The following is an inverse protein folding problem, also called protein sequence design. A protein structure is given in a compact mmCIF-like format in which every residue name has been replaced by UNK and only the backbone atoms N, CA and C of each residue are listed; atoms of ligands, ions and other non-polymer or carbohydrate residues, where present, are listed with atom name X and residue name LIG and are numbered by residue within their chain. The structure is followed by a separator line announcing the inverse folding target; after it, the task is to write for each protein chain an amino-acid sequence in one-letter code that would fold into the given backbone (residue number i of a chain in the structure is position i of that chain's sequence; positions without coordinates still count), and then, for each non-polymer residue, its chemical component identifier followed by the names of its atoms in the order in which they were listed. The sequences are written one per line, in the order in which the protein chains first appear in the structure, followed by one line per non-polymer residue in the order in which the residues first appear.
data_IF_035240295674
#
_entry.id   IF_035240295674
#
_cell.length_a   1.000
_cell.length_b   1.000
_cell.length_c   1.000
_cell.angle_alpha   90.00
_cell.angle_beta   90.00
_cell.angle_gamma   90.00
#
_symmetry.space_group_name_H-M   'P 1'
#
loop_
_entity.id
_entity.type
_entity.pdbx_description
1 polymer ?
#
# COMPACT_ATOMS: atom_id res chain seq x y z
N UNK A 1 19.55 40.23 -17.63
CA UNK A 1 17.89 39.10 -17.59
C UNK A 1 17.46 38.36 -16.55
N UNK A 2 18.21 37.89 -15.57
CA UNK A 2 17.68 39.00 -14.18
C UNK A 2 16.32 38.90 -14.28
N UNK A 3 15.46 38.40 -13.60
CA UNK A 3 14.20 38.13 -12.64
C UNK A 3 13.40 36.56 -12.46
N UNK A 4 14.27 35.94 -11.47
CA UNK A 4 14.04 35.41 -10.42
C UNK A 4 14.56 35.09 -9.34
N UNK A 5 14.93 36.06 -8.31
CA UNK A 5 14.45 35.98 -7.14
C UNK A 5 14.23 37.22 -5.87
N UNK A 6 13.42 36.91 -5.21
CA UNK A 6 12.09 37.40 -4.40
C UNK A 6 10.98 37.78 -4.63
N UNK A 7 10.46 37.25 -3.78
CA UNK A 7 10.41 36.88 -2.38
C UNK A 7 8.71 37.18 -1.66
N UNK A 8 8.11 35.67 -1.22
CA UNK A 8 7.49 35.66 -0.23
C UNK A 8 5.91 35.81 -0.49
N UNK A 9 5.58 34.66 0.60
CA UNK A 9 3.93 33.92 0.61
C UNK A 9 3.37 32.84 0.20
N UNK A 10 3.61 31.45 -0.24
CA UNK A 10 2.67 31.18 -0.94
C UNK A 10 1.37 29.98 0.60
N UNK A 11 1.87 30.96 1.64
CA UNK A 11 0.76 30.68 2.67
C UNK A 11 -0.77 31.56 2.92
N UNK A 12 -1.27 30.97 1.98
CA UNK A 12 -2.92 31.68 2.53
C UNK A 12 -3.24 31.64 3.59
N UNK A 13 -4.12 32.90 4.29
CA UNK A 13 -4.61 32.85 5.62
C UNK A 13 -5.32 31.87 5.39
N UNK A 14 -5.88 30.94 4.90
CA UNK A 14 -7.08 29.47 5.31
C UNK A 14 -5.85 28.55 5.28
N UNK A 15 -4.83 28.47 5.01
CA UNK A 15 -3.49 27.60 5.20
C UNK A 15 -3.07 27.88 6.70
N UNK A 16 -2.82 28.73 7.04
CA UNK A 16 -2.43 28.95 8.71
C UNK A 16 -3.80 28.63 9.64
N UNK A 17 -4.85 28.88 9.26
CA UNK A 17 -5.84 28.44 9.68
C UNK A 17 -6.31 27.18 9.77
N UNK A 18 -6.04 26.29 9.03
CA UNK A 18 -6.06 24.62 8.67
C UNK A 18 -4.72 24.29 9.78
N UNK A 19 -3.55 24.68 9.50
CA UNK A 19 -2.23 24.40 10.30
C UNK A 19 -2.58 24.13 11.53
N UNK A 20 -3.17 25.11 12.02
CA UNK A 20 -3.50 26.04 13.30
C UNK A 20 -4.18 24.88 14.23
N UNK A 21 -5.44 24.23 13.05
CA UNK A 21 -6.70 23.16 13.62
C UNK A 21 -5.99 21.92 13.68
N UNK A 22 -4.72 21.72 13.16
CA UNK A 22 -4.56 20.06 13.18
C UNK A 22 -3.36 20.63 14.46
N UNK A 23 -2.97 21.69 14.19
CA UNK A 23 -1.99 21.96 15.87
C UNK A 23 -2.79 21.94 17.26
N UNK A 24 -3.86 22.35 17.40
CA UNK A 24 -4.98 22.18 18.54
C UNK A 24 -5.40 20.59 18.78
N UNK A 25 -5.35 20.13 17.45
CA UNK A 25 -5.61 18.55 17.90
C UNK A 25 -4.39 18.09 18.29
N UNK A 26 -3.42 18.45 18.25
CA UNK A 26 -2.05 17.32 18.30
C UNK A 26 -1.70 16.34 19.54
N UNK A 27 -2.49 16.86 20.43
CA UNK A 27 -2.42 16.38 21.96
C UNK A 27 -3.68 15.62 21.82
N UNK A 28 -4.72 15.32 21.44
CA UNK A 28 -5.82 14.35 21.47
C UNK A 28 -5.08 13.08 20.08
N UNK A 29 -4.76 13.50 18.98
CA UNK A 29 -3.97 12.37 18.03
C UNK A 29 -3.27 12.04 18.29
N UNK A 30 -1.79 11.89 19.18
CA UNK A 30 -0.58 11.89 20.01
C UNK A 30 -1.06 10.69 21.12
N UNK A 31 -2.40 10.96 21.78
CA UNK A 31 -2.74 9.78 22.38
C UNK A 31 -3.48 8.70 21.43
N UNK A 32 -4.21 9.50 20.29
CA UNK A 32 -4.55 8.12 19.43
C UNK A 32 -3.62 7.16 19.04
N UNK A 33 -2.80 8.03 18.59
CA UNK A 33 -1.33 7.13 17.76
C UNK A 33 -0.44 6.08 18.51
N UNK A 34 -0.54 6.48 19.86
CA UNK A 34 0.48 6.47 21.06
C UNK A 34 -0.66 4.73 21.77
N UNK A 35 -2.08 5.17 21.55
CA UNK A 35 -2.97 3.79 22.01
C UNK A 35 -3.24 3.03 21.30
N UNK A 36 -3.11 3.27 19.87
CA UNK A 36 -2.85 1.99 18.48
C UNK A 36 -1.81 1.70 18.49
N UNK A 37 -0.65 2.37 18.70
CA UNK A 37 0.75 1.79 19.36
C UNK A 37 1.19 0.84 19.89
N UNK A 38 0.47 0.81 21.18
CA UNK A 38 0.27 -0.39 22.23
C UNK A 38 -0.14 -1.03 22.47
N UNK A 39 -1.56 -1.34 21.53
CA UNK A 39 -2.41 -2.48 21.21
C UNK A 39 -2.66 -2.37 19.92
N UNK A 40 -0.91 -3.40 19.11
CA UNK A 40 -1.03 -3.82 17.85
C UNK A 40 -2.21 -4.88 17.43
N UNK A 41 -2.69 -4.30 16.53
CA UNK A 41 -3.57 -5.96 16.06
C UNK A 41 -3.61 -6.49 14.48
N UNK A 42 -3.53 -7.20 14.17
CA UNK A 42 -2.53 -8.40 12.95
C UNK A 42 -3.97 -7.88 11.57
N UNK A 43 -3.38 -8.27 10.56
CA UNK A 43 -4.23 -8.34 9.51
C UNK A 43 -5.79 -8.79 9.68
N UNK A 44 -6.76 -8.30 9.27
CA UNK A 44 -7.94 -8.43 9.72
C UNK A 44 -8.84 -8.83 11.03
N UNK A 45 -7.82 -8.24 11.92
CA UNK A 45 -8.23 -8.31 13.40
C UNK A 45 -8.37 -6.84 13.89
N UNK A 46 -8.25 -5.55 13.33
CA UNK A 46 -7.97 -4.89 13.80
C UNK A 46 -8.85 -4.01 14.61
N UNK A 47 -9.90 -4.74 15.51
CA UNK A 47 -11.31 -4.05 15.82
C UNK A 47 -11.01 -3.04 16.68
N UNK A 48 -10.01 -3.32 17.46
CA UNK A 48 -9.99 -1.65 18.22
C UNK A 48 -9.29 -0.45 17.70
N UNK A 49 -8.25 -0.69 16.83
CA UNK A 49 -8.05 0.20 16.01
C UNK A 49 -8.90 0.92 15.38
N UNK A 50 -9.78 0.24 14.35
CA UNK A 50 -10.82 0.97 13.60
C UNK A 50 -11.59 1.39 14.80
N UNK A 51 -11.97 0.63 15.87
CA UNK A 51 -13.03 1.35 17.29
C UNK A 51 -12.33 2.54 17.66
N UNK A 52 -11.49 3.14 18.21
CA UNK A 52 -10.80 3.96 17.96
C UNK A 52 -10.77 5.42 17.24
N UNK A 53 -10.23 4.77 16.27
CA UNK A 53 -10.95 5.58 14.43
C UNK A 53 -11.83 6.33 14.22
N UNK A 54 -13.01 5.52 14.66
CA UNK A 54 -13.99 5.77 13.97
C UNK A 54 -15.08 6.59 15.11
N UNK A 55 -14.45 6.10 16.43
CA UNK A 55 -14.95 6.86 17.61
C UNK A 55 -14.76 8.36 17.08
N UNK A 56 -13.15 8.62 17.10
CA UNK A 56 -12.93 10.01 17.27
C UNK A 56 -13.42 10.59 15.95
N UNK A 57 -14.23 10.11 14.45
CA UNK A 57 -14.36 10.66 13.71
C UNK A 57 -16.14 11.10 13.91
N UNK A 58 -16.76 10.18 14.34
CA UNK A 58 -17.77 10.12 15.05
C UNK A 58 -18.28 11.60 15.75
N UNK A 59 -17.03 11.26 17.07
CA UNK A 59 -17.18 12.49 18.14
C UNK A 59 -16.96 14.05 17.04
N UNK A 60 -15.84 13.99 16.25
CA UNK A 60 -16.18 14.85 15.15
C UNK A 60 -17.13 15.29 14.12
N UNK A 61 -17.95 14.77 14.03
CA UNK A 61 -19.36 14.60 13.25
C UNK A 61 -19.23 14.37 12.00
N UNK A 62 -18.29 13.23 12.00
CA UNK A 62 -18.39 12.94 10.26
C UNK A 62 -19.57 11.29 10.37
N UNK A 63 -20.15 10.91 9.57
CA UNK A 63 -20.77 9.92 8.90
C UNK A 63 -20.30 8.45 9.12
N UNK A 64 -20.44 7.95 9.96
CA UNK A 64 -19.61 6.80 9.43
C UNK A 64 -20.37 5.04 9.24
N UNK A 65 -19.55 4.54 8.44
CA UNK A 65 -20.24 2.92 8.02
C UNK A 65 -19.28 2.25 8.49
N UNK A 66 -19.09 0.94 9.25
CA UNK A 66 -17.80 -0.24 9.46
C UNK A 66 -18.45 -1.13 8.96
N UNK A 67 -17.24 -1.92 8.19
CA UNK A 67 -17.39 -3.35 8.20
C UNK A 67 -17.98 -2.70 6.33
N UNK A 68 -17.48 -2.19 5.41
CA UNK A 68 -17.49 -2.28 4.08
C UNK A 68 -16.82 -3.14 3.56
N UNK A 69 -17.20 -3.11 2.16
CA UNK A 69 -16.60 -4.09 1.14
C UNK A 69 -16.18 -5.37 1.93
N UNK A 70 -17.33 -6.00 2.81
CA UNK A 70 -17.64 -7.00 3.69
C UNK A 70 -16.27 -7.39 4.45
N UNK A 71 -15.31 -6.39 4.66
CA UNK A 71 -14.53 -6.48 5.46
C UNK A 71 -15.02 -5.90 7.17
N UNK A 72 -14.11 -6.59 8.13
CA UNK A 72 -15.42 -6.65 9.38
C UNK A 72 -14.22 -5.25 10.23
N UNK A 73 -12.90 -4.87 9.81
CA UNK A 73 -12.47 -3.95 10.48
C UNK A 73 -12.37 -2.61 9.10
N UNK A 74 -12.56 -2.93 8.22
CA UNK A 74 -13.33 -1.44 7.65
C UNK A 74 -13.98 -0.58 7.83
N UNK A 75 -13.58 0.87 7.61
CA UNK A 75 -14.64 1.62 7.32
C UNK A 75 -14.86 2.77 6.18
N UNK A 76 -15.55 3.66 6.17
CA UNK A 76 -15.61 4.90 5.64
C UNK A 76 -16.47 5.90 6.34
N UNK A 77 -15.71 7.44 6.34
CA UNK A 77 -16.34 8.13 7.42
C UNK A 77 -15.94 9.49 6.43
N UNK A 78 -17.50 9.80 6.35
CA UNK A 78 -17.67 11.20 5.58
C UNK A 78 -18.07 12.19 6.08
N UNK A 79 -17.84 13.41 5.64
CA UNK A 79 -18.13 14.68 5.71
C UNK A 79 -18.17 15.36 4.48
N UNK A 80 -19.34 16.03 4.47
CA UNK A 80 -19.64 17.00 3.39
C UNK A 80 -19.94 18.89 3.53
N UNK A 81 -19.11 19.66 3.13
CA UNK A 81 -19.57 20.96 3.63
C UNK A 81 -20.00 21.32 2.74
N UNK A 82 -20.28 22.28 1.75
CA UNK A 82 -21.54 22.78 1.06
C UNK A 82 -21.83 21.61 0.02
N UNK A 83 -22.83 21.90 -0.50
CA UNK A 83 -23.24 20.84 -1.43
C UNK A 83 -22.61 21.34 -2.99
N UNK A 84 -21.70 20.15 -3.59
CA UNK A 84 -21.20 20.29 -5.03
C UNK A 84 -19.62 20.80 -4.84
N UNK A 85 -18.82 20.27 -5.51
CA UNK A 85 -17.10 19.87 -5.32
C UNK A 85 -16.58 18.75 -6.02
N UNK A 86 -15.44 18.78 -5.65
CA UNK A 86 -14.95 17.07 -5.72
C UNK A 86 -14.92 16.29 -4.20
N UNK A 87 -14.84 14.97 -4.27
CA UNK A 87 -14.79 14.19 -3.02
C UNK A 87 -13.51 13.84 -3.24
N UNK A 88 -12.46 14.28 -2.27
CA UNK A 88 -11.58 13.60 -1.70
C UNK A 88 -11.13 12.73 -0.12
N UNK A 89 -10.53 11.70 -1.08
CA UNK A 89 -10.15 10.40 0.49
C UNK A 89 -8.63 10.64 0.96
N UNK A 90 -8.98 10.14 2.14
CA UNK A 90 -7.59 9.90 2.90
C UNK A 90 -7.68 8.56 4.03
N UNK A 91 -6.50 7.97 3.09
CA UNK A 91 -6.64 6.46 3.51
C UNK A 91 -6.01 6.09 5.18
N UNK A 92 -6.39 5.32 5.98
CA UNK A 92 -5.96 5.05 7.19
C UNK A 92 -6.00 3.71 6.99
N UNK A 93 -4.74 3.43 7.69
CA UNK A 93 -3.42 1.67 7.89
C UNK A 93 -3.37 1.59 8.83
N UNK A 94 -4.20 0.62 9.92
CA UNK A 94 -3.70 0.45 10.95
C UNK A 94 -3.49 -0.97 11.82
N UNK A 95 -3.30 -1.62 10.58
CA UNK A 95 -2.79 -3.35 11.05
C UNK A 95 -1.06 -3.29 11.71
N UNK A 96 -0.92 -4.33 12.08
CA UNK A 96 0.29 -4.74 12.57
C UNK A 96 0.97 -6.13 12.31
N UNK A 97 2.30 -5.59 12.55
CA UNK A 97 3.50 -6.85 11.86
C UNK A 97 3.37 -7.64 13.86
N UNK A 98 3.36 -8.89 13.00
CA UNK A 98 3.43 -10.34 14.14
C UNK A 98 4.99 -10.04 14.67
N UNK A 99 5.04 -10.37 16.08
CA UNK A 99 6.05 -10.30 17.10
C UNK A 99 6.75 -8.58 17.22
N UNK A 100 6.28 -7.64 16.15
CA UNK A 100 7.15 -7.07 16.71
C UNK A 100 5.86 -5.48 16.45
N UNK A 101 4.81 -5.79 16.07
CA UNK A 101 3.85 -4.68 16.50
C UNK A 101 3.96 -3.49 14.89
N UNK A 102 3.70 -2.26 15.71
CA UNK A 102 3.32 -1.09 14.14
C UNK A 102 4.96 -0.86 13.63
N UNK A 103 5.75 -1.64 13.39
CA UNK A 103 6.78 -1.71 12.96
C UNK A 103 7.41 -1.06 11.19
N UNK A 104 5.65 -0.87 10.90
CA UNK A 104 5.51 -0.17 9.66
C UNK A 104 4.77 1.10 9.73
N UNK A 105 4.64 1.75 11.21
CA UNK A 105 4.39 2.48 11.12
C UNK A 105 2.71 3.16 11.37
N UNK A 106 1.94 1.95 11.09
CA UNK A 106 0.17 2.45 10.37
C UNK A 106 -0.15 3.28 11.53
N UNK A 107 -0.18 2.94 12.91
CA UNK A 107 -0.54 4.12 13.97
C UNK A 107 -0.21 5.30 13.59
N UNK A 108 0.90 5.73 13.26
CA UNK A 108 1.20 7.09 12.47
C UNK A 108 -0.03 7.48 11.31
N UNK A 109 0.24 6.69 10.21
CA UNK A 109 -0.93 6.72 9.24
C UNK A 109 -2.30 7.14 9.06
N UNK A 110 -2.74 6.02 10.11
CA UNK A 110 -4.27 6.23 10.41
C UNK A 110 -4.58 7.39 11.00
N UNK A 111 -3.81 7.48 11.90
CA UNK A 111 -3.92 9.06 12.73
C UNK A 111 -3.50 10.04 11.80
N UNK A 112 -2.44 10.44 11.25
CA UNK A 112 -2.77 11.58 10.11
C UNK A 112 -3.51 12.08 9.19
N UNK A 113 -4.06 10.58 8.74
CA UNK A 113 -5.50 10.63 8.14
C UNK A 113 -6.81 11.46 8.70
N UNK A 114 -6.89 10.60 9.97
CA UNK A 114 -7.96 11.44 11.03
C UNK A 114 -7.95 12.78 11.07
N UNK A 115 -7.06 13.03 11.48
CA UNK A 115 -6.73 14.38 12.10
C UNK A 115 -6.69 15.53 11.10
N UNK A 116 -6.01 15.01 9.67
CA UNK A 116 -6.04 15.51 8.18
C UNK A 116 -7.48 16.11 8.27
N UNK A 117 -8.72 15.24 8.64
CA UNK A 117 -9.74 15.37 7.90
C UNK A 117 -10.55 16.30 8.72
N UNK A 118 -10.43 15.97 10.29
CA UNK A 118 -11.11 16.32 10.89
C UNK A 118 -10.56 18.17 11.11
N UNK A 119 -9.22 18.36 10.91
CA UNK A 119 -8.86 19.74 11.05
C UNK A 119 -9.42 20.61 9.96
N UNK A 120 -9.46 20.11 9.11
CA UNK A 120 -9.90 20.50 7.89
C UNK A 120 -11.19 20.82 7.82
N UNK A 121 -12.02 19.91 8.42
CA UNK A 121 -13.86 20.65 8.59
C UNK A 121 -13.95 21.30 9.54
N UNK A 122 -12.83 21.03 10.57
CA UNK A 122 -12.53 22.18 11.63
C UNK A 122 -12.49 23.68 11.23
N UNK A 123 -11.56 23.79 10.80
CA UNK A 123 -11.48 24.77 10.00
C UNK A 123 -11.88 25.23 8.56
N UNK A 124 -12.42 24.54 7.89
CA UNK A 124 -13.17 24.74 6.93
C UNK A 124 -14.85 24.37 6.59
N UNK A 125 -15.64 24.90 7.45
CA UNK A 125 -16.96 24.42 7.43
C UNK A 125 -17.79 24.15 6.25
N UNK A 126 -17.58 25.58 5.49
CA UNK A 126 -18.07 25.71 4.40
C UNK A 126 -17.16 24.99 2.95
N UNK A 127 -16.16 24.60 3.01
CA UNK A 127 -15.46 23.84 2.06
C UNK A 127 -16.45 23.16 1.30
N UNK A 128 -16.48 23.52 -0.84
CA UNK A 128 -17.34 22.91 -1.13
C UNK A 128 -16.88 21.14 -1.58
N UNK A 129 -18.36 20.41 -1.32
CA UNK A 129 -17.81 19.15 -1.63
C UNK A 129 -17.59 18.15 -0.32
N UNK A 130 -16.69 17.21 -0.35
CA UNK A 130 -16.76 15.86 0.48
C UNK A 130 -15.29 15.51 0.80
N UNK A 131 -15.32 15.03 1.90
CA UNK A 131 -13.88 14.76 2.82
C UNK A 131 -14.23 13.17 3.28
N UNK A 132 -13.25 11.96 2.62
CA UNK A 132 -13.70 10.92 3.58
C UNK A 132 -12.36 10.31 3.84
N UNK A 133 -12.07 9.19 4.91
CA UNK A 133 -11.74 8.74 5.27
C UNK A 133 -12.23 7.06 4.99
N UNK A 134 -10.89 6.57 4.59
CA UNK A 134 -11.39 5.06 4.11
C UNK A 134 -10.10 3.98 5.49
N UNK A 135 -11.01 3.67 5.98
CA UNK A 135 -9.96 2.57 7.04
C UNK A 135 -9.78 1.31 5.71
N UNK A 136 -8.50 1.43 5.90
CA UNK A 136 -7.92 0.29 5.12
C UNK A 136 -7.00 -1.00 5.82
N UNK A 137 -7.75 -1.88 6.19
CA UNK A 137 -6.88 -2.53 7.14
C UNK A 137 -6.36 -3.40 6.17
N UNK A 138 -5.50 -4.25 7.03
CA UNK A 138 -4.53 -5.62 6.52
C UNK A 138 -3.79 -5.78 5.03
N UNK A 139 -3.09 -4.12 5.11
CA UNK A 139 -2.25 -3.63 4.22
C UNK A 139 -0.82 -4.89 3.75
N UNK A 140 -0.23 -5.52 5.17
CA UNK A 140 0.86 -5.77 5.34
C UNK A 140 0.52 -7.43 4.76
N UNK A 141 -0.69 -8.05 4.84
CA UNK A 141 -1.10 -9.96 4.48
C UNK A 141 -2.31 -9.47 4.81
N UNK A 142 -2.96 -9.52 3.19
CA UNK A 142 -4.48 -9.65 3.20
C UNK A 142 -4.99 -8.17 1.56
N UNK A 143 -4.12 -7.71 1.87
CA UNK A 143 -4.57 -6.56 0.37
C UNK A 143 -5.96 -6.06 0.82
N UNK A 144 -6.11 -5.41 1.86
CA UNK A 144 -7.70 -5.40 2.31
C UNK A 144 -7.97 -3.92 1.12
N UNK A 145 -7.23 -3.37 0.35
CA UNK A 145 -7.63 -2.08 -0.73
C UNK A 145 -7.80 -2.71 -2.01
N UNK A 146 -7.25 -3.88 -2.20
CA UNK A 146 -7.68 -4.85 -3.07
C UNK A 146 -9.12 -4.81 -2.98
N UNK A 147 -9.54 -5.74 -1.91
CA UNK A 147 -10.89 -6.24 -1.90
C UNK A 147 -11.97 -5.05 -1.83
N UNK A 148 -11.71 -3.86 -1.31
CA UNK A 148 -12.13 -2.33 -1.33
C UNK A 148 -12.21 -1.76 -2.72
N UNK A 149 -11.34 -2.06 -3.76
CA UNK A 149 -11.50 -1.51 -5.03
C UNK A 149 -12.50 -2.58 -5.78
N UNK A 150 -12.68 -3.73 -5.65
CA UNK A 150 -13.24 -4.86 -6.46
C UNK A 150 -14.58 -4.61 -5.86
N UNK A 151 -15.04 -3.68 -4.91
CA UNK A 151 -16.41 -3.60 -4.29
C UNK A 151 -16.63 -2.02 -4.53
N UNK A 152 -16.13 -1.71 -5.03
CA UNK A 152 -16.36 -0.41 -5.71
C UNK A 152 -16.32 1.16 -4.42
N UNK A 153 -15.63 0.45 -3.15
CA UNK A 153 -15.35 1.48 -2.38
C UNK A 153 -14.72 2.95 -2.35
N UNK A 154 -13.99 3.23 -3.92
CA UNK A 154 -13.63 4.15 -4.54
C UNK A 154 -14.38 5.24 -5.70
N UNK A 155 -15.34 4.33 -5.82
CA UNK A 155 -16.01 5.16 -6.84
C UNK A 155 -16.55 6.51 -6.54
N UNK A 156 -16.56 6.96 -7.54
CA UNK A 156 -16.46 8.81 -7.18
C UNK A 156 -15.81 9.59 -6.29
N UNK A 157 -14.61 9.01 -6.41
CA UNK A 157 -13.63 9.79 -5.32
C UNK A 157 -12.82 10.27 -6.15
N UNK A 158 -11.84 11.69 -6.16
CA UNK A 158 -11.26 11.94 -7.19
C UNK A 158 -10.13 12.47 -7.22
N UNK A 159 -9.72 12.45 -5.91
CA UNK A 159 -8.22 11.77 -5.35
C UNK A 159 -8.35 10.90 -4.22
N UNK A 160 -7.29 10.42 -4.22
CA UNK A 160 -6.88 9.74 -3.06
C UNK A 160 -6.14 9.89 -2.49
N UNK A 161 -5.59 10.55 -1.33
CA UNK A 161 -4.21 10.06 -0.65
C UNK A 161 -3.89 9.76 0.51
N UNK A 162 -2.55 8.86 1.16
CA UNK A 162 -2.29 8.41 2.08
C UNK A 162 -0.19 9.18 2.35
N UNK A 163 0.24 9.18 3.53
CA UNK A 163 1.42 9.31 3.75
C UNK A 163 1.80 8.25 4.86
N UNK A 164 3.00 7.58 4.06
CA UNK A 164 3.77 6.58 4.87
C UNK A 164 5.02 6.97 5.69
N UNK A 165 5.02 6.81 6.86
CA UNK A 165 6.52 7.15 7.54
C UNK A 165 7.63 6.08 7.03
N UNK A 166 9.26 6.52 6.43
CA UNK A 166 10.08 5.88 6.35
C UNK A 166 11.33 6.97 6.53
N UNK A 167 12.39 6.80 6.43
CA UNK A 167 13.56 7.00 6.34
C UNK A 167 14.02 8.40 5.92
N UNK A 168 13.18 8.67 4.81
CA UNK A 168 13.60 9.89 3.63
C UNK A 168 11.70 10.47 3.62
N UNK A 169 11.91 11.74 3.67
CA UNK A 169 10.65 12.65 3.24
C UNK A 169 10.64 12.73 0.83
N UNK A 170 9.95 11.79 0.83
CA UNK A 170 9.75 11.36 -0.66
C UNK A 170 8.39 11.80 -1.19
N UNK A 171 8.15 12.27 -1.75
CA UNK A 171 6.82 12.51 -2.82
C UNK A 171 6.30 11.98 -4.55
N UNK A 172 7.59 11.90 -4.88
CA UNK A 172 7.36 10.25 -5.52
C UNK A 172 8.65 8.79 -5.42
N UNK A 173 7.73 8.23 -5.59
CA UNK A 173 8.01 6.71 -5.34
C UNK A 173 7.47 5.92 -6.42
N UNK A 174 8.00 4.60 -7.09
CA UNK A 174 7.34 3.68 -7.57
C UNK A 174 7.07 2.60 -6.68
N UNK A 175 6.55 1.74 -7.35
CA UNK A 175 5.74 -0.12 -6.47
C UNK A 175 5.80 -0.74 -7.80
N UNK A 176 6.54 -1.80 -7.32
CA UNK A 176 6.44 -3.17 -8.69
C UNK A 176 4.93 -3.58 -8.16
N UNK A 177 4.65 -4.26 -9.02
CA UNK A 177 3.22 -5.14 -9.35
C UNK A 177 3.86 -6.51 -8.46
N UNK A 178 3.05 -7.47 -7.84
CA UNK A 178 3.69 -8.78 -7.52
C UNK A 178 2.35 -9.97 -6.91
N UNK A 179 2.59 -10.72 -6.77
CA UNK A 179 1.55 -11.58 -6.96
C UNK A 179 2.54 -13.14 -5.80
N UNK A 180 1.68 -13.59 -4.93
CA UNK A 180 2.55 -14.89 -4.18
C UNK A 180 1.81 -15.71 -4.75
N UNK A 181 2.77 -17.11 -5.23
CA UNK A 181 2.24 -18.24 -5.63
C UNK A 181 2.66 -19.65 -5.06
N UNK A 182 1.39 -20.59 -4.37
CA UNK A 182 2.20 -21.42 -3.53
C UNK A 182 1.88 -22.98 -5.07
N UNK A 183 2.63 -23.38 -4.91
CA UNK A 183 3.07 -24.96 -5.57
C UNK A 183 3.09 -26.35 -5.24
N UNK A 184 1.76 -26.62 -5.15
CA UNK A 184 1.79 -28.32 -3.87
C UNK A 184 2.07 -29.06 -5.21
N UNK A 185 2.85 -30.17 -5.13
CA UNK A 185 3.14 -31.16 -6.26
C UNK A 185 2.79 -32.34 -5.57
N UNK A 186 2.20 -33.20 -6.10
CA UNK A 186 1.61 -34.32 -5.44
C UNK A 186 2.33 -35.71 -6.81
N UNK A 187 2.72 -36.72 -5.86
CA UNK A 187 3.30 -38.02 -6.50
C UNK A 187 2.96 -38.90 -6.50
N UNK A 188 3.31 -40.06 -5.26
CA UNK A 188 2.93 -41.54 -4.80
C UNK A 188 4.15 -41.96 -4.39
N UNK A 189 3.97 -42.02 -2.88
CA UNK A 189 4.47 -42.84 -1.68
C UNK A 189 5.25 -44.68 -2.56
N UNK A 190 6.57 -44.55 -2.04
CA UNK A 190 7.37 -45.69 -2.28
C UNK A 190 8.04 -46.49 -1.47
N UNK A 191 8.48 -47.34 -0.90
CA UNK A 191 9.66 -47.24 -0.73
C UNK A 191 10.86 -47.04 -1.21
N UNK A 192 11.95 -46.48 -1.09
CA UNK A 192 12.71 -45.58 -1.62
C UNK A 192 14.14 -46.39 -2.04
N UNK A 193 14.31 -47.59 -1.96
CA UNK A 193 14.85 -48.81 -1.75
C UNK A 193 14.77 -49.91 -2.29
N UNK A 194 13.58 -50.17 -1.85
CA UNK A 194 12.98 -51.83 -2.24
C UNK A 194 11.81 -51.79 -3.26
N UNK A 195 11.13 -50.57 -3.73
CA UNK A 195 10.49 -50.30 -4.86
C UNK A 195 10.32 -49.46 -5.29
N UNK A 196 11.47 -48.70 -5.54
CA UNK A 196 11.59 -47.20 -5.92
C UNK A 196 10.50 -46.93 -7.39
N UNK A 197 11.02 -47.99 -8.31
CA UNK A 197 9.46 -48.16 -9.56
C UNK A 197 8.25 -47.76 -9.10
N UNK A 198 7.67 -47.73 -8.50
CA UNK A 198 6.35 -47.65 -7.81
C UNK A 198 5.74 -46.76 -7.56
N UNK A 199 6.70 -45.67 -7.38
CA UNK A 199 6.93 -44.28 -6.77
C UNK A 199 6.44 -42.63 -7.72
N UNK A 200 6.35 -42.01 -7.44
CA UNK A 200 6.39 -40.68 -7.99
C UNK A 200 6.91 -39.76 -7.13
N UNK A 201 8.03 -39.05 -7.29
CA UNK A 201 8.29 -38.56 -6.31
C UNK A 201 8.33 -36.76 -6.48
N UNK A 202 7.40 -36.12 -5.34
CA UNK A 202 7.05 -34.93 -5.94
C UNK A 202 8.15 -33.90 -5.26
N UNK A 203 9.26 -34.56 -4.58
CA UNK A 203 10.41 -33.97 -4.52
C UNK A 203 11.36 -33.53 -5.95
N UNK A 204 10.91 -34.86 -6.71
CA UNK A 204 11.98 -34.59 -8.04
C UNK A 204 11.23 -33.83 -8.42
N UNK A 205 9.84 -33.70 -8.74
CA UNK A 205 9.03 -32.83 -9.54
C UNK A 205 9.10 -31.03 -9.06
N UNK A 206 9.38 -30.94 -7.68
CA UNK A 206 9.86 -29.89 -7.07
C UNK A 206 11.15 -29.25 -7.54
N UNK A 207 11.93 -29.84 -7.36
CA UNK A 207 13.90 -29.78 -7.97
C UNK A 207 13.59 -29.46 -9.22
N UNK A 208 12.90 -30.08 -9.80
CA UNK A 208 13.31 -29.91 -11.22
C UNK A 208 12.53 -28.43 -11.57
N UNK A 209 11.48 -28.35 -11.11
CA UNK A 209 11.12 -26.83 -11.21
C UNK A 209 11.68 -25.75 -10.31
N UNK A 210 12.40 -25.98 -9.42
CA UNK A 210 13.67 -24.53 -9.07
C UNK A 210 14.23 -24.11 -10.37
N UNK A 211 14.73 -25.93 -10.80
CA UNK A 211 16.00 -25.45 -11.94
C UNK A 211 15.53 -24.93 -13.33
N UNK A 212 13.71 -25.26 -13.70
CA UNK A 212 13.15 -24.75 -14.95
C UNK A 212 13.04 -23.30 -14.61
N UNK A 213 12.89 -22.89 -13.05
CA UNK A 213 12.36 -21.59 -12.79
C UNK A 213 13.68 -20.64 -12.83
N UNK A 214 15.09 -21.22 -12.77
CA UNK A 214 16.20 -20.48 -12.54
C UNK A 214 16.60 -20.40 -14.03
N UNK A 215 16.12 -21.28 -14.91
CA UNK A 215 16.31 -20.91 -16.49
C UNK A 215 15.63 -20.27 -17.03
N UNK A 216 14.18 -19.76 -16.34
CA UNK A 216 13.31 -19.01 -17.06
C UNK A 216 14.11 -16.88 -16.58
N UNK A 217 14.91 -16.96 -15.49
CA UNK A 217 15.44 -15.46 -15.31
C UNK A 217 16.48 -15.10 -16.31
N UNK A 218 16.81 -15.98 -16.97
CA UNK A 218 17.93 -15.77 -18.20
C UNK A 218 16.78 -15.10 -19.41
N UNK A 219 15.69 -14.69 -19.08
CA UNK A 219 14.83 -14.30 -20.44
C UNK A 219 13.53 -13.70 -19.83
N UNK A 220 14.13 -12.92 -18.59
CA UNK A 220 12.80 -12.22 -18.00
C UNK A 220 14.05 -10.44 -18.34
N UNK A 221 13.32 -8.96 -17.52
CA UNK A 221 13.71 -7.78 -17.84
C UNK A 221 14.45 -7.76 -16.56
N UNK A 222 14.88 -6.76 -16.53
CA UNK A 222 15.78 -6.51 -14.89
C UNK A 222 14.81 -6.20 -13.93
N UNK A 223 13.60 -5.33 -14.24
CA UNK A 223 12.91 -5.28 -12.99
C UNK A 223 12.17 -6.31 -12.79
N UNK A 224 12.21 -7.57 -12.97
CA UNK A 224 11.85 -8.61 -12.36
C UNK A 224 12.27 -9.53 -11.37
N UNK A 225 11.77 -9.83 -10.60
CA UNK A 225 12.22 -10.67 -9.42
C UNK A 225 11.36 -12.12 -9.26
N UNK A 226 11.52 -12.81 -9.17
CA UNK A 226 11.28 -14.24 -8.61
C UNK A 226 11.62 -15.17 -8.04
N UNK A 227 11.31 -15.18 -6.49
CA UNK A 227 12.04 -15.58 -5.65
C UNK A 227 10.94 -16.78 -4.51
N UNK A 228 11.31 -17.93 -4.11
CA UNK A 228 10.85 -18.56 -3.07
C UNK A 228 11.68 -19.86 -2.13
N UNK A 229 11.00 -20.01 -1.52
CA UNK A 229 11.29 -21.31 -0.62
C UNK A 229 10.50 -22.56 -0.65
N UNK A 230 11.16 -23.96 -0.09
CA UNK A 230 10.67 -25.14 0.16
C UNK A 230 9.73 -25.01 1.43
N UNK A 231 8.37 -25.13 1.11
CA UNK A 231 7.53 -24.95 2.92
C UNK A 231 7.81 -26.46 3.76
N UNK A 232 7.85 -27.32 2.14
CA UNK A 232 7.72 -28.79 2.50
C UNK A 232 8.61 -29.53 1.43
N UNK A 233 9.56 -30.69 1.78
CA UNK A 233 10.67 -30.97 1.02
C UNK A 233 10.17 -32.88 1.38
N UNK A 234 9.08 -33.28 2.14
CA UNK A 234 9.47 -34.92 2.38
C UNK A 234 9.81 -35.21 4.09
N UNK A 235 9.01 -36.09 4.30
CA UNK A 235 9.11 -36.56 5.84
C UNK A 235 10.08 -37.56 6.47
N UNK A 236 11.07 -38.38 5.16
CA UNK A 236 11.48 -39.70 5.70
C UNK A 236 12.43 -39.78 4.46
N UNK A 237 13.52 -40.10 4.45
CA UNK A 237 14.62 -40.27 3.06
C UNK A 237 14.60 -41.52 3.03
N UNK A 238 14.02 -42.75 3.44
CA UNK A 238 13.36 -43.90 2.96
C UNK A 238 11.94 -44.34 2.13
N UNK A 239 11.49 -42.94 2.25
CA UNK A 239 10.45 -42.70 1.72
C UNK A 239 10.19 -41.87 0.07
N UNK A 240 9.49 -42.79 -0.99
CA UNK A 240 9.57 -41.43 -1.78
C UNK A 240 8.58 -40.69 -1.14
N UNK A 241 8.31 -39.24 -1.39
CA UNK A 241 7.54 -38.23 -1.23
C UNK A 241 6.61 -37.88 -1.99
N UNK A 242 5.52 -37.85 -1.74
CA UNK A 242 4.00 -37.96 -2.04
C UNK A 242 3.89 -36.37 -2.45
N UNK A 243 4.41 -35.51 -1.49
CA UNK A 243 3.20 -34.35 -1.31
C UNK A 243 4.96 -33.27 -1.11
N UNK A 244 4.62 -32.33 -1.70
CA UNK A 244 6.10 -30.80 -1.72
C UNK A 244 5.22 -29.87 -2.14
N UNK A 245 5.57 -28.94 -1.57
CA UNK A 245 4.96 -27.72 -1.59
C UNK A 245 6.47 -26.93 -1.40
N UNK A 246 6.02 -25.56 -2.51
CA UNK A 246 7.33 -24.34 -2.52
C UNK A 246 6.46 -22.91 -2.86
N UNK A 247 6.63 -22.05 -2.33
CA UNK A 247 5.93 -20.50 -2.11
C UNK A 247 7.00 -19.78 -2.74
N UNK A 248 6.55 -19.25 -3.38
CA UNK A 248 7.27 -18.05 -4.75
C UNK A 248 6.32 -16.77 -4.31
N UNK A 249 7.23 -15.24 -4.85
CA UNK A 249 6.44 -14.51 -5.11
C UNK A 249 7.36 -13.69 -6.39
N UNK A 250 6.50 -13.55 -6.96
CA UNK A 250 7.26 -13.00 -8.75
C UNK A 250 6.62 -11.54 -8.62
N UNK A 251 7.30 -10.48 -9.15
CA UNK A 251 7.24 -9.44 -8.84
C UNK A 251 7.50 -8.63 -10.57
N UNK A 252 7.14 -7.54 -10.75
CA UNK A 252 7.70 -6.92 -12.03
C UNK A 252 7.06 -5.58 -12.13
N UNK A 253 7.42 -5.01 -12.91
CA UNK A 253 7.38 -2.87 -12.86
C UNK A 253 5.90 -3.04 -13.01
N UNK A 254 5.20 -3.23 -13.76
CA UNK A 254 3.48 -3.16 -14.11
C UNK A 254 2.70 -4.85 -14.12
N UNK A 255 1.43 -4.70 -13.79
CA UNK A 255 0.80 -5.65 -13.89
C UNK A 255 1.04 -6.38 -15.15
N UNK A 256 0.82 -6.43 -16.00
CA UNK A 256 0.90 -6.56 -17.73
C UNK A 256 2.14 -7.56 -17.44
N UNK A 257 3.55 -7.01 -17.27
CA UNK A 257 4.78 -7.85 -17.46
C UNK A 257 4.35 -8.69 -16.55
N UNK A 258 4.21 -8.93 -15.00
CA UNK A 258 3.75 -9.55 -14.03
C UNK A 258 3.11 -10.89 -14.56
N UNK A 259 2.10 -10.51 -15.31
CA UNK A 259 1.19 -11.93 -16.05
C UNK A 259 2.00 -12.88 -17.26
N UNK A 260 3.16 -11.32 -17.83
CA UNK A 260 3.60 -12.54 -18.92
C UNK A 260 4.96 -13.77 -18.20
N UNK A 261 5.47 -13.01 -17.12
CA UNK A 261 6.24 -13.35 -16.12
C UNK A 261 6.07 -15.13 -15.18
N UNK A 262 4.73 -14.33 -14.87
CA UNK A 262 3.50 -15.78 -14.51
C UNK A 262 3.61 -16.67 -15.22
N UNK A 263 3.20 -16.51 -16.71
CA UNK A 263 2.53 -17.07 -17.62
C UNK A 263 4.26 -17.81 -18.09
N UNK A 264 5.13 -17.76 -17.76
CA UNK A 264 6.49 -18.21 -18.13
C UNK A 264 6.78 -19.16 -16.62
N UNK A 265 7.03 -19.02 -15.73
CA UNK A 265 7.06 -19.75 -14.58
C UNK A 265 5.95 -20.54 -14.31
N UNK A 266 4.89 -20.65 -14.28
CA UNK A 266 3.86 -21.43 -14.49
C UNK A 266 3.75 -23.00 -15.35
N UNK A 267 4.11 -22.31 -16.69
CA UNK A 267 4.75 -23.09 -17.53
C UNK A 267 6.02 -23.96 -17.56
N UNK A 268 7.12 -23.46 -16.92
CA UNK A 268 7.91 -24.04 -16.34
C UNK A 268 7.51 -25.20 -15.21
N UNK A 269 7.27 -24.71 -14.26
CA UNK A 269 6.40 -25.65 -12.86
C UNK A 269 5.87 -26.52 -13.51
N UNK A 270 4.67 -26.42 -14.44
CA UNK A 270 3.95 -27.87 -14.97
C UNK A 270 4.43 -28.98 -15.59
N UNK A 271 5.44 -27.90 -16.53
CA UNK A 271 6.16 -28.69 -17.19
C UNK A 271 7.35 -30.26 -16.48
N UNK A 272 8.18 -29.35 -15.36
CA UNK A 272 8.33 -30.00 -14.36
C UNK A 272 7.86 -30.90 -13.45
N UNK A 273 6.28 -30.95 -13.29
CA UNK A 273 5.69 -31.83 -12.55
C UNK A 273 5.75 -32.77 -13.73
N UNK A 274 4.80 -32.58 -14.88
CA UNK A 274 4.64 -33.24 -15.59
C UNK A 274 5.88 -34.46 -16.13
N UNK A 275 6.58 -33.57 -16.35
CA UNK A 275 8.45 -34.62 -16.63
C UNK A 275 8.56 -35.82 -15.89
N UNK A 276 8.24 -36.08 -14.32
CA UNK A 276 8.26 -36.74 -13.67
C UNK A 276 7.08 -37.70 -13.27
N UNK A 277 6.44 -37.44 -14.13
CA UNK A 277 4.70 -37.96 -13.44
C UNK A 277 4.14 -37.42 -12.60
N UNK A 278 4.58 -36.45 -12.10
CA UNK A 278 3.68 -35.74 -10.84
C UNK A 278 2.40 -35.05 -11.34
N UNK A 279 1.47 -34.41 -10.45
CA UNK A 279 1.04 -33.45 -10.51
C UNK A 279 1.18 -32.20 -9.86
N UNK A 280 0.51 -30.99 -10.60
CA UNK A 280 1.03 -29.72 -9.24
C UNK A 280 -0.54 -28.92 -9.57
N UNK A 281 -0.89 -28.55 -8.12
CA UNK A 281 -2.04 -27.53 -7.63
C UNK A 281 -1.12 -26.28 -7.90
N UNK A 282 -1.73 -24.91 -8.42
CA UNK A 282 -0.93 -23.75 -8.36
C UNK A 282 -2.26 -22.50 -7.50
N UNK A 283 -1.94 -22.53 -6.64
CA UNK A 283 -2.66 -21.63 -5.87
C UNK A 283 -1.76 -19.66 -5.89
N UNK A 284 -3.06 -19.04 -6.40
CA UNK A 284 -2.42 -17.33 -6.32
C UNK A 284 -2.92 -16.78 -4.52
N UNK A 285 -2.22 -15.81 -4.42
CA UNK A 285 -2.42 -14.72 -3.42
C UNK A 285 -3.43 -13.59 -4.56
N UNK A 286 -4.04 -12.33 -3.91
CA UNK A 286 -4.17 -11.45 -4.43
C UNK A 286 -3.10 -10.61 -5.31
N UNK A 287 -3.30 -9.81 -6.83
CA UNK A 287 -2.48 -9.19 -7.41
C UNK A 287 -2.29 -7.90 -7.06
N UNK A 288 -0.88 -7.54 -6.37
CA UNK A 288 -0.77 -6.12 -5.82
C UNK A 288 -0.25 -5.36 -7.05
N UNK A 289 -0.67 -4.24 -7.48
CA UNK A 289 -0.77 -3.44 -8.88
C UNK A 289 0.22 -2.56 -8.47
N UNK A 290 1.38 -2.13 -9.59
CA UNK A 290 2.47 -1.01 -9.88
C UNK A 290 1.93 0.35 -9.10
N UNK A 291 2.83 1.05 -8.50
CA UNK A 291 2.24 2.30 -8.10
C UNK A 291 2.46 3.19 -9.32
N UNK A 292 0.91 3.87 -9.84
CA UNK A 292 1.07 4.73 -10.47
C UNK A 292 0.55 6.43 -9.83
N UNK A 293 1.63 6.45 -8.85
CA UNK A 293 1.73 8.02 -8.52
C UNK A 293 1.49 9.05 -9.43
N UNK A 294 0.34 10.00 -8.99
CA UNK A 294 -0.21 11.37 -9.66
C UNK A 294 0.83 12.03 -9.40
N UNK A 295 1.60 12.64 -10.20
CA UNK A 295 2.78 13.41 -10.52
C UNK A 295 2.63 15.49 -10.32
N UNK A 296 1.09 15.65 -10.71
CA UNK A 296 0.13 16.99 -10.34
C UNK A 296 -0.30 16.96 -9.24
N UNK A 297 -0.57 16.00 -8.56
CA UNK A 297 -0.98 15.93 -6.71
C UNK A 297 -0.09 15.61 -6.01
N UNK A 298 1.58 14.96 -6.42
CA UNK A 298 2.71 14.65 -5.50
C UNK A 298 3.33 16.04 -5.20
N UNK A 299 2.94 16.90 -6.29
CA UNK A 299 3.81 18.46 -6.72
C UNK A 299 2.81 19.64 -5.63
N UNK A 300 1.39 19.50 -5.54
CA UNK A 300 0.75 20.04 -4.79
C UNK A 300 1.11 19.92 -3.21
N UNK A 301 1.33 18.33 -2.98
CA UNK A 301 1.67 17.75 -1.49
C UNK A 301 3.22 18.79 -1.51
N UNK A 302 4.18 18.33 -2.47
CA UNK A 302 5.46 18.21 -1.80
C UNK A 302 6.08 20.32 -1.50
N UNK A 303 4.76 20.98 -2.64
CA UNK A 303 5.07 22.21 -2.06
C UNK A 303 4.75 22.37 -0.68
N UNK A 304 3.27 22.11 -0.38
CA UNK A 304 2.70 22.20 1.29
C UNK A 304 3.88 21.32 2.36
N UNK A 305 4.66 20.76 2.27
CA UNK A 305 5.49 20.14 3.17
C UNK A 305 6.91 21.17 2.74
N UNK A 306 7.24 21.48 1.79
CA UNK A 306 8.63 22.44 1.74
C UNK A 306 7.86 23.87 2.31
N UNK A 307 6.59 24.70 2.15
CA UNK A 307 5.80 25.26 2.72
C UNK A 307 6.20 24.85 4.65
N UNK A 308 5.53 23.73 5.04
CA UNK A 308 6.03 23.66 6.46
C UNK A 308 7.71 23.81 6.99
N UNK A 309 8.51 23.97 5.74
CA UNK A 309 9.80 23.98 6.23
C UNK A 309 10.38 22.19 6.18
N UNK A 310 9.91 21.44 5.52
CA UNK A 310 10.53 20.41 5.75
C UNK A 310 11.10 20.32 4.00
N UNK A 311 12.14 19.23 3.95
CA UNK A 311 12.91 18.79 3.20
C UNK A 311 12.21 17.56 2.29
N UNK A 312 12.31 17.61 0.87
CA UNK A 312 12.00 16.59 -0.01
C UNK A 312 13.02 16.22 -0.75
N UNK A 313 13.21 15.17 -0.93
CA UNK A 313 14.22 14.27 -1.45
C UNK A 313 14.02 13.49 -2.68
N UNK A 314 14.20 13.37 -3.30
CA UNK A 314 14.51 12.50 -5.04
C UNK A 314 14.46 10.89 -4.58
N UNK A 315 13.45 9.89 -4.89
CA UNK A 315 13.96 8.94 -5.10
C UNK A 315 15.18 7.85 -5.05
N UNK A 316 15.90 7.23 -4.67
CA UNK A 316 16.88 6.47 -4.97
C UNK A 316 16.38 6.25 -6.49
N UNK A 317 17.93 6.46 -7.36
CA UNK A 317 17.56 6.25 -8.93
C UNK A 317 17.39 4.72 -8.96
N UNK A 318 18.01 3.65 -8.38
CA UNK A 318 17.54 2.34 -8.47
C UNK A 318 17.37 1.19 -7.10
N UNK A 319 16.71 0.28 -7.05
CA UNK A 319 16.00 -0.53 -6.11
C UNK A 319 15.62 0.42 -4.99
N UNK A 320 15.26 -0.52 -3.81
CA UNK A 320 14.77 0.34 -2.61
C UNK A 320 12.93 0.20 -2.59
N UNK A 321 12.46 -0.18 -4.00
CA UNK A 321 10.93 -0.37 -4.32
C UNK A 321 10.36 -1.78 -3.37
N UNK A 322 9.15 -1.03 -2.78
CA UNK A 322 8.30 -2.41 -2.08
C UNK A 322 7.17 -2.41 -3.31
N UNK A 323 6.16 -3.09 -2.93
CA UNK A 323 4.35 -3.65 -3.11
C UNK A 323 3.67 -3.15 -2.19
N UNK A 324 2.66 -2.26 -2.35
CA UNK A 324 1.61 -2.06 -1.43
C UNK A 324 0.58 -2.05 -2.30
N UNK A 325 -0.95 -2.46 -1.36
CA UNK A 325 -2.23 -2.53 -2.17
C UNK A 325 -2.84 -1.01 -2.72
N UNK A 326 -2.11 0.06 -2.23
CA UNK A 326 -2.45 1.56 -2.69
C UNK A 326 -2.09 1.23 -4.16
N UNK A 327 -1.09 0.73 -4.73
CA UNK A 327 -1.06 0.49 -6.22
C UNK A 327 -2.38 0.27 -7.02
N UNK A 328 -3.02 -0.90 -6.43
CA UNK A 328 -4.39 -1.08 -6.91
C UNK A 328 -5.00 0.08 -6.76
N UNK A 329 -5.06 0.93 -5.78
CA UNK A 329 -6.04 2.53 -5.88
C UNK A 329 -5.82 3.10 -6.67
N UNK A 330 -4.42 3.05 -7.03
CA UNK A 330 -3.61 4.27 -8.54
C UNK A 330 -4.21 3.91 -9.43
N UNK A 331 -4.26 2.63 -9.90
CA UNK A 331 -5.47 2.25 -11.00
C UNK A 331 -6.13 2.53 -11.73
N UNK A 332 -7.04 3.48 -10.19
CA UNK A 332 -8.54 3.29 -10.61
C UNK A 332 -8.91 5.31 -10.27
N UNK A 333 -8.09 5.09 -9.36
CA UNK A 333 -8.12 6.92 -9.47
C UNK A 333 -7.02 7.42 -9.05
N UNK A 334 -7.13 8.58 -9.08
CA UNK A 334 -5.67 9.44 -8.77
C UNK A 334 -5.39 9.41 -7.46
N UNK A 335 -4.04 9.00 -7.47
CA UNK A 335 -3.38 8.67 -6.35
C UNK A 335 -2.21 8.79 -5.43
N UNK A 336 -1.56 9.23 -4.38
CA UNK A 336 -0.74 9.23 -3.94
C UNK A 336 -0.24 8.61 -2.81
N UNK A 337 1.08 8.19 -2.74
CA UNK A 337 1.42 7.99 -1.62
C UNK A 337 3.35 8.41 -1.03
N UNK A 338 2.98 9.35 -0.70
CA UNK A 338 4.15 10.11 -0.27
C UNK A 338 4.85 9.38 1.17
N UNK A 339 5.94 9.87 1.40
CA UNK A 339 6.70 9.07 2.59
C UNK A 339 7.35 10.09 3.64
N UNK A 340 7.13 10.66 4.42
CA UNK A 340 7.35 11.34 5.77
C UNK A 340 8.54 10.99 6.12
N UNK A 341 10.23 11.40 6.82
CA UNK A 341 10.98 10.72 7.35
C UNK A 341 10.66 10.91 8.60
N UNK A 342 10.43 9.59 9.66
CA UNK A 342 11.09 8.97 10.41
C UNK A 342 12.21 9.26 11.64
N UNK A 343 13.10 8.86 10.90
CA UNK A 343 14.50 8.40 11.40
C UNK A 343 15.42 7.80 10.37
N UNK A 344 15.93 7.23 11.15
CA UNK A 344 17.40 5.70 10.55
C UNK A 344 17.13 5.08 10.15
N UNK A 345 16.19 4.42 10.69
CA UNK A 345 15.84 2.98 10.76
C UNK A 345 15.13 2.72 9.39
N UNK A 346 14.99 0.99 9.32
CA UNK A 346 14.13 0.84 8.40
C UNK A 346 12.35 0.05 8.55
N UNK A 347 12.06 0.23 7.65
CA UNK A 347 10.46 -0.53 8.32
C UNK A 347 10.48 -1.72 8.27
N UNK A 348 9.39 -2.35 8.85
CA UNK A 348 9.68 -3.72 9.73
C UNK A 348 10.45 -4.28 10.56
N UNK A 349 11.64 -3.62 11.32
CA UNK A 349 12.33 -3.60 12.25
C UNK A 349 11.67 -3.18 13.76
N UNK A 350 12.34 -3.86 14.99
CA UNK A 350 11.88 -3.37 16.08
C UNK A 350 12.85 -2.30 16.45
N UNK A 351 13.20 -1.69 15.58
CA UNK A 351 13.78 0.02 15.62
C UNK A 351 12.36 0.74 15.68
N UNK A 352 12.02 0.69 14.33
CA UNK A 352 11.50 1.43 13.52
C UNK A 352 9.99 1.46 14.09
N UNK A 353 9.62 0.44 15.05
CA UNK A 353 8.27 0.52 15.91
C UNK A 353 8.55 1.26 17.06
N UNK A 354 9.91 1.59 17.85
CA UNK A 354 10.34 2.26 18.56
C UNK A 354 9.95 3.75 17.97
N UNK A 355 10.57 3.76 17.08
CA UNK A 355 10.44 5.70 16.25
C UNK A 355 9.29 5.66 16.39
N UNK A 356 7.97 4.60 15.72
CA UNK A 356 6.94 5.08 15.51
C UNK A 356 5.91 5.10 16.75
N UNK A 357 6.16 5.04 17.88
CA UNK A 357 5.96 5.14 19.24
C UNK A 357 6.60 6.26 20.08
N UNK A 358 7.43 7.13 19.77
CA UNK A 358 8.58 8.19 19.72
C UNK A 358 7.83 9.31 19.39
N UNK A 359 8.45 10.47 20.56
CA UNK A 359 7.97 11.78 20.15
C UNK A 359 8.22 12.46 19.11
N UNK A 360 9.44 11.84 18.49
CA UNK A 360 9.42 12.23 17.02
C UNK A 360 8.80 11.86 16.02
N UNK A 361 7.75 10.51 16.27
CA UNK A 361 7.20 9.89 15.43
C UNK A 361 5.68 10.40 15.60
N UNK A 362 5.23 11.14 16.57
CA UNK A 362 4.26 12.46 17.16
C UNK A 362 4.65 13.44 16.02
N UNK A 363 5.61 14.16 15.97
CA UNK A 363 5.90 15.31 15.81
C UNK A 363 5.84 15.19 13.83
N UNK A 364 5.97 14.24 13.02
CA UNK A 364 6.31 13.84 11.76
C UNK A 364 4.74 13.54 11.22
N UNK A 365 4.29 12.70 12.34
CA UNK A 365 2.67 12.73 12.11
C UNK A 365 1.86 13.92 11.70
N UNK A 366 2.23 14.68 12.86
CA UNK A 366 1.60 16.28 12.90
C UNK A 366 1.63 16.83 11.29
N UNK A 367 2.91 17.02 11.25
CA UNK A 367 3.08 17.40 9.52
C UNK A 367 2.79 16.64 8.43
N UNK A 368 2.51 15.45 8.54
CA UNK A 368 2.01 14.48 7.62
C UNK A 368 0.29 14.64 7.57
N UNK A 369 -0.20 15.20 8.91
CA UNK A 369 -1.91 15.42 8.67
C UNK A 369 -1.71 16.99 8.50
N UNK A 370 -0.81 18.01 8.54
CA UNK A 370 -0.82 18.66 7.86
C UNK A 370 -0.78 19.08 6.41
N UNK A 371 0.15 18.49 6.06
CA UNK A 371 0.35 18.20 4.54
C UNK A 371 -0.71 18.04 3.84
N UNK A 372 -1.58 16.82 4.19
CA UNK A 372 -2.69 15.94 3.81
C UNK A 372 -3.98 16.83 3.60
N UNK A 373 -4.03 17.97 4.75
CA UNK A 373 -5.28 18.49 5.30
C UNK A 373 -4.60 19.72 4.17
N UNK A 374 -3.69 20.40 4.02
CA UNK A 374 -3.47 21.27 2.97
C UNK A 374 -3.76 20.95 1.32
N UNK A 375 -2.88 20.23 1.21
CA UNK A 375 -3.26 19.39 -0.14
C UNK A 375 -4.89 18.66 -0.88
N UNK A 376 -5.54 18.26 0.91
CA UNK A 376 -7.22 18.71 0.41
C UNK A 376 -7.63 19.55 0.02
N UNK A 377 -7.10 20.23 0.83
CA UNK A 377 -7.96 21.88 0.48
C UNK A 377 -7.68 22.94 -0.68
N UNK A 378 -6.28 22.54 -1.29
CA UNK A 378 -5.51 23.04 -2.44
C UNK A 378 -6.87 22.04 -3.91
N UNK A 379 -6.76 20.87 -3.78
CA UNK A 379 -7.98 20.27 -4.37
C UNK A 379 -9.07 20.86 -4.38
N UNK A 380 -9.60 21.15 -2.95
CA UNK A 380 -11.08 21.32 -3.47
C UNK A 380 -11.38 22.93 -3.95
N UNK A 381 -10.28 24.24 -3.19
CA UNK A 381 -10.43 25.12 -3.93
C UNK A 381 -10.04 25.80 -5.03
N UNK A 382 -8.99 24.87 -5.61
CA UNK A 382 -8.48 25.23 -6.99
C UNK A 382 -8.67 24.37 -8.10
N UNK A 383 -9.99 24.16 -8.96
CA UNK A 383 -10.70 23.65 -9.98
C UNK A 383 -9.64 23.43 -11.05
N UNK A 384 -8.34 24.00 -11.27
CA UNK A 384 -7.72 24.51 -12.16
C UNK A 384 -6.77 22.98 -11.46
N UNK A 385 -6.01 23.20 -10.78
CA UNK A 385 -5.15 22.26 -10.05
C UNK A 385 -5.80 20.49 -9.71
N UNK A 386 -7.16 21.04 -9.49
CA UNK A 386 -8.02 19.33 -9.90
C UNK A 386 -8.17 18.78 -10.74
N UNK A 387 -8.23 19.73 -12.27
CA UNK A 387 -8.32 19.10 -13.67
C UNK A 387 -7.13 18.46 -14.13
N UNK A 388 -5.93 19.40 -13.62
CA UNK A 388 -4.42 18.86 -13.55
C UNK A 388 -4.29 17.59 -13.73
N UNK A 389 -4.86 17.37 -11.89
CA UNK A 389 -4.75 16.06 -11.32
C UNK A 389 -5.57 14.97 -11.97
N UNK A 390 -6.65 15.19 -12.93
CA UNK A 390 -7.91 14.15 -12.99
C UNK A 390 -7.40 13.97 -14.72
N UNK A 391 -6.86 15.33 -15.48
CA UNK A 391 -6.36 15.13 -16.66
C UNK A 391 -5.07 13.93 -16.83
N UNK A 392 -4.21 14.32 -15.89
CA UNK A 392 -2.98 13.12 -16.04
C UNK A 392 -3.46 11.74 -15.58
N UNK A 393 -4.04 11.62 -14.61
CA UNK A 393 -4.69 10.01 -14.39
C UNK A 393 -5.57 9.78 -15.38
N UNK A 394 -6.38 10.18 -16.36
CA UNK A 394 -7.25 9.98 -17.65
C UNK A 394 -6.14 9.83 -18.38
N UNK A 395 -5.03 10.44 -18.62
CA UNK A 395 -4.09 10.19 -19.94
C UNK A 395 -3.15 9.05 -19.88
N UNK A 396 -2.75 8.66 -18.14
CA UNK A 396 -2.20 7.46 -18.13
C UNK A 396 -2.99 5.91 -18.16
N UNK A 397 -4.49 6.26 -18.03
CA UNK A 397 -5.20 4.97 -18.20
C UNK A 397 -5.82 5.00 -19.72
N UNK A 398 -5.64 6.02 -20.58
CA UNK A 398 -5.93 5.73 -21.98
C UNK A 398 -4.52 5.01 -22.53
N UNK A 399 -3.42 5.78 -21.79
CA UNK A 399 -2.19 5.35 -22.54
C UNK A 399 -1.95 3.39 -22.35
N UNK A 400 -2.56 2.94 -20.75
CA UNK A 400 -2.29 1.86 -20.53
C UNK A 400 -3.58 0.87 -21.03
N UNK A 401 -4.55 1.28 -22.14
CA UNK A 401 -5.55 0.80 -22.30
C UNK A 401 -5.72 0.51 -23.94
N UNK A 402 -4.31 1.62 -24.23
CA UNK A 402 -4.28 1.51 -25.82
C UNK A 402 -2.97 1.09 -26.11
N UNK A 403 -2.53 0.18 -25.09
CA UNK A 403 -1.07 -0.32 -25.15
C UNK A 403 -1.51 -1.76 -25.48
N UNK A 404 -2.40 -2.21 -24.78
CA UNK A 404 -2.79 -3.45 -25.02
C UNK A 404 -3.81 -3.73 -26.47
N UNK A 405 -3.65 -3.15 -27.47
CA UNK A 405 -4.36 -3.28 -28.71
C UNK A 405 -3.33 -3.06 -30.21
N UNK A 406 -2.09 -3.05 -29.43
CA UNK A 406 -0.74 -3.45 -30.50
C UNK A 406 -0.25 -4.50 -30.11
#
# INVERSE_FOLDING_TARGET
MDSIANGHNGRTPSHEQIMKAVDAKDHELRELARTIHKHPELSFHEYQAQGWLTNTLEQAGFAVEKGIAGLETSFRAEWEGKSGGPTIALLAEYDALPAIGHACGHNLICTASVGAAIALKEAMPDLPGRIVVLGTPAEEEGGGKIIMCEHGEFDGIDAVMMVHPQSKTMVLRGGLACVDATFTFHGKQAHAASSPEKGISALDAMINAFVAINSVRQFVTSDVRIHGIITKGGDAPNVVPELCEAVFILRAQTVVGLAEVRSKVYRAVRAAAEGMGATVDIAEGLVYAERNTNKRLAALFQSNLEQLGLEVHEPPAQGGIGSSDIGNVSQITAAIHPYIRLGDASTHTPEFAQLAGAEEGMIEMNYAAKALALTAYDLVTDPVALREVRTEFEQWQARRNGGASE
#
